data_IF_539844826941
#
_entry.id   IF_539844826941
#
_cell.length_a   1.000
_cell.length_b   1.000
_cell.length_c   1.000
_cell.angle_alpha   90.00
_cell.angle_beta   90.00
_cell.angle_gamma   90.00
#
_symmetry.space_group_name_H-M   'P 1'
#
loop_
_entity.id
_entity.type
_entity.pdbx_description
1 polymer ?
#
# COMPACT_ATOMS: atom_id res chain seq x y z
N UNK A 1 5.66 -4.67 -3.96
CA UNK A 1 6.15 -3.89 -5.47
C UNK A 1 5.49 -2.09 -5.51
N UNK A 2 5.66 -1.45 -6.43
CA UNK A 2 5.48 -0.23 -6.37
C UNK A 2 3.78 -0.17 -6.52
N UNK A 3 2.95 0.94 -5.96
CA UNK A 3 1.44 0.71 -6.60
C UNK A 3 0.93 1.57 -7.80
N UNK A 4 -0.14 1.14 -8.31
CA UNK A 4 -0.63 2.05 -9.60
C UNK A 4 -0.30 3.11 -9.85
N UNK A 5 -0.36 3.53 -8.86
CA UNK A 5 -0.45 5.54 -8.61
C UNK A 5 -2.00 6.01 -9.48
N UNK A 6 -2.66 5.39 -8.98
CA UNK A 6 -4.49 6.19 -9.58
C UNK A 6 -4.79 7.08 -8.46
N UNK A 7 -4.56 8.38 -8.75
CA UNK A 7 -4.64 9.59 -7.81
C UNK A 7 -5.72 10.56 -8.07
N UNK A 8 -6.76 10.36 -8.50
CA UNK A 8 -7.66 11.44 -9.23
C UNK A 8 -9.35 10.85 -8.91
N UNK A 9 -9.82 12.20 -8.68
CA UNK A 9 -10.99 11.42 -8.09
C UNK A 9 -11.98 12.26 -9.03
N UNK A 10 -13.11 11.39 -9.65
CA UNK A 10 -14.13 11.62 -10.52
C UNK A 10 -15.07 11.70 -10.47
N UNK A 11 -16.06 12.37 -11.14
CA UNK A 11 -17.64 12.48 -10.80
C UNK A 11 -18.60 12.36 -12.19
N UNK A 12 -19.29 11.77 -12.04
CA UNK A 12 -20.43 12.07 -12.82
C UNK A 12 -21.30 12.67 -13.41
N UNK A 13 -21.28 13.07 -14.34
CA UNK A 13 -22.19 13.86 -14.65
C UNK A 13 -23.36 13.90 -15.99
N UNK A 14 -24.69 13.43 -15.54
CA UNK A 14 -25.78 12.70 -16.58
C UNK A 14 -25.83 13.91 -17.81
N UNK A 15 -26.08 13.15 -19.08
CA UNK A 15 -26.21 13.99 -20.02
C UNK A 15 -27.88 14.05 -20.70
N UNK A 16 -28.76 14.50 -21.35
CA UNK A 16 -29.74 14.49 -21.53
C UNK A 16 -30.61 13.47 -22.47
N UNK A 17 -29.82 12.70 -23.26
CA UNK A 17 -29.84 11.44 -23.47
C UNK A 17 -29.54 10.37 -22.57
N UNK A 18 -29.85 9.91 -21.81
CA UNK A 18 -29.28 8.96 -20.56
C UNK A 18 -27.55 8.97 -20.41
N UNK A 19 -26.76 8.91 -21.13
CA UNK A 19 -25.22 9.44 -20.97
C UNK A 19 -24.97 10.00 -19.81
N UNK A 20 -23.71 9.58 -19.57
CA UNK A 20 -23.24 10.20 -18.30
C UNK A 20 -21.46 10.64 -19.25
N UNK A 21 -21.22 11.78 -18.31
CA UNK A 21 -19.47 12.17 -18.50
C UNK A 21 -18.89 12.27 -17.51
N UNK A 22 -18.19 11.36 -17.31
CA UNK A 22 -16.78 11.17 -15.89
C UNK A 22 -15.47 11.99 -15.97
N UNK A 23 -15.61 13.15 -15.18
CA UNK A 23 -15.05 14.14 -15.09
C UNK A 23 -13.99 14.19 -14.11
N UNK A 24 -12.70 14.05 -13.96
CA UNK A 24 -11.82 14.15 -13.56
C UNK A 24 -11.63 15.56 -12.27
N UNK A 25 -12.15 15.81 -11.20
CA UNK A 25 -12.46 16.83 -10.42
C UNK A 25 -11.44 17.18 -9.14
N UNK A 26 -10.49 16.15 -9.02
CA UNK A 26 -9.56 16.44 -8.54
C UNK A 26 -8.29 15.55 -8.15
N UNK A 27 -7.20 15.97 -7.45
CA UNK A 27 -5.93 15.20 -7.23
C UNK A 27 -5.75 14.73 -5.62
N UNK A 28 -5.50 13.51 -5.43
CA UNK A 28 -4.81 13.19 -4.24
C UNK A 28 -3.16 13.43 -4.32
N UNK A 29 -2.52 14.33 -3.10
CA UNK A 29 -1.63 14.29 -2.70
C UNK A 29 -0.71 13.70 -1.72
N UNK A 30 0.67 13.53 -1.31
CA UNK A 30 1.40 13.27 -0.08
C UNK A 30 1.14 14.21 0.42
N UNK A 31 0.81 14.19 2.18
CA UNK A 31 1.27 15.46 3.10
C UNK A 31 2.47 15.90 3.20
N UNK A 32 3.60 15.53 2.44
CA UNK A 32 4.77 16.04 1.54
C UNK A 32 4.58 16.77 0.24
N UNK A 33 3.18 17.26 -0.18
CA UNK A 33 2.85 17.29 -1.50
C UNK A 33 3.40 16.73 -2.70
N UNK A 34 3.33 15.41 -2.61
CA UNK A 34 3.84 14.57 -3.59
C UNK A 34 2.24 14.28 -4.83
N UNK A 35 2.37 14.44 -5.99
CA UNK A 35 1.34 13.69 -6.56
C UNK A 35 1.78 12.69 -6.85
N UNK A 36 0.48 11.71 -6.94
CA UNK A 36 0.82 10.30 -6.51
C UNK A 36 0.02 9.55 -8.02
N UNK A 37 -0.62 10.22 -8.86
CA UNK A 37 -1.41 9.92 -10.21
C UNK A 37 -0.30 9.62 -10.89
N UNK A 38 -0.28 8.27 -11.69
CA UNK A 38 0.89 7.81 -12.60
C UNK A 38 1.98 8.15 -11.81
N UNK A 39 2.03 8.27 -10.80
CA UNK A 39 3.75 8.29 -10.12
C UNK A 39 3.72 6.97 -9.07
N UNK A 40 2.52 6.54 -8.42
CA UNK A 40 2.32 5.24 -7.46
C UNK A 40 3.65 6.07 -5.96
N UNK A 41 3.13 5.15 -5.16
CA UNK A 41 3.89 4.91 -4.01
C UNK A 41 5.03 3.81 -3.92
N UNK A 42 6.04 4.08 -3.75
CA UNK A 42 6.98 3.41 -3.32
C UNK A 42 7.08 2.32 -2.15
N UNK A 43 7.30 0.94 -1.93
CA UNK A 43 7.47 0.55 -0.52
C UNK A 43 8.47 1.12 0.04
N UNK A 44 9.01 1.56 1.52
CA UNK A 44 10.33 1.22 2.21
C UNK A 44 10.65 0.19 2.22
N UNK A 45 10.61 -0.98 2.13
CA UNK A 45 10.68 -2.17 2.04
C UNK A 45 10.29 -3.09 1.17
N UNK A 46 11.11 -3.58 -0.34
CA UNK A 46 10.43 -3.89 -0.59
C UNK A 46 10.59 -5.76 -0.84
N UNK A 47 9.90 -6.48 -0.91
CA UNK A 47 9.91 -7.59 -0.69
C UNK A 47 9.51 -8.45 -2.01
N UNK A 48 9.89 -9.04 -2.89
CA UNK A 48 9.60 -9.79 -4.02
C UNK A 48 9.12 -11.15 -4.44
N UNK A 49 8.24 -11.21 -4.51
CA UNK A 49 7.71 -12.63 -4.59
C UNK A 49 8.22 -13.56 -6.02
N UNK A 50 8.35 -14.78 -5.79
CA UNK A 50 8.49 -15.68 -7.02
C UNK A 50 7.76 -15.77 -7.66
N UNK A 51 7.36 -16.00 -8.86
CA UNK A 51 6.28 -16.64 -9.51
C UNK A 51 5.31 -17.71 -9.22
N UNK A 52 6.33 -18.37 -8.57
CA UNK A 52 5.67 -19.71 -7.45
C UNK A 52 4.94 -19.49 -6.14
N UNK A 53 5.65 -18.27 -5.76
CA UNK A 53 4.75 -18.08 -4.08
C UNK A 53 3.86 -16.70 -4.90
N UNK A 54 3.93 -16.35 -6.09
CA UNK A 54 2.36 -15.29 -6.35
C UNK A 54 1.80 -16.14 -6.99
N UNK A 55 1.80 -17.22 -7.83
CA UNK A 55 0.65 -18.42 -7.92
C UNK A 55 0.27 -19.43 -6.82
N UNK A 56 0.87 -19.33 -5.84
CA UNK A 56 0.36 -20.19 -4.66
C UNK A 56 -0.66 -18.74 -3.62
N UNK A 57 -0.54 -17.88 -3.69
CA UNK A 57 -0.93 -16.96 -3.07
C UNK A 57 -2.65 -16.24 -3.93
N UNK A 58 -2.53 -16.69 -5.17
CA UNK A 58 -3.57 -15.81 -6.21
C UNK A 58 -4.55 -17.08 -6.08
N UNK A 59 -3.75 -18.42 -5.79
CA UNK A 59 -4.98 -19.77 -5.98
C UNK A 59 -5.52 -20.16 -4.70
N UNK A 60 -5.12 -19.25 -3.50
CA UNK A 60 -5.46 -19.61 -2.23
C UNK A 60 -5.53 -18.13 -1.27
N UNK A 61 -6.54 -17.39 -1.37
CA UNK A 61 -6.48 -16.34 -0.94
C UNK A 61 -6.78 -15.92 0.55
N UNK A 62 -7.31 -17.41 1.30
CA UNK A 62 -6.89 -17.49 2.62
C UNK A 62 -5.42 -17.31 3.22
N UNK A 63 -4.36 -17.62 2.30
CA UNK A 63 -2.44 -17.72 2.31
C UNK A 63 -2.09 -16.58 3.27
N UNK A 64 -3.15 -15.77 2.17
CA UNK A 64 -2.62 -13.95 2.05
C UNK A 64 -2.73 -13.04 3.65
N UNK A 65 -1.80 -12.57 3.93
CA UNK A 65 -1.69 -11.97 5.49
C UNK A 65 -2.02 -12.99 6.32
N UNK A 66 -0.87 -14.28 6.66
CA UNK A 66 -0.80 -15.59 7.55
C UNK A 66 0.88 -14.99 6.99
N UNK A 67 1.64 -16.28 7.77
CA UNK A 67 2.91 -16.37 8.31
C UNK A 67 3.31 -17.02 6.38
N UNK A 68 2.35 -17.51 5.93
CA UNK A 68 2.72 -18.39 4.71
C UNK A 68 3.10 -17.57 3.46
N UNK A 69 2.81 -15.93 3.84
CA UNK A 69 2.59 -14.74 2.46
C UNK A 69 4.10 -14.37 3.34
N UNK A 70 5.20 -14.22 2.39
CA UNK A 70 6.51 -13.70 2.93
C UNK A 70 6.43 -12.09 2.89
N UNK A 71 5.73 -11.31 2.59
CA UNK A 71 5.38 -10.22 2.62
C UNK A 71 4.71 -9.50 3.58
N UNK A 72 3.98 -10.63 4.12
CA UNK A 72 3.11 -10.15 5.32
C UNK A 72 4.77 -10.95 6.70
N UNK A 73 4.99 -12.05 6.14
CA UNK A 73 6.05 -12.48 7.25
C UNK A 73 7.02 -11.16 7.66
N UNK A 74 7.53 -10.76 6.86
CA UNK A 74 8.48 -9.61 6.57
C UNK A 74 8.12 -8.87 7.43
N UNK A 75 6.89 -7.86 7.43
CA UNK A 75 5.94 -7.04 7.54
C UNK A 75 6.04 -7.04 9.40
N UNK A 76 5.73 -8.58 9.89
CA UNK A 76 5.33 -8.85 11.33
C UNK A 76 7.05 -8.46 11.97
N UNK A 77 8.19 -9.06 11.23
CA UNK A 77 9.57 -8.89 11.63
C UNK A 77 10.01 -7.36 12.01
N UNK A 78 9.73 -6.65 10.90
CA UNK A 78 10.30 -5.55 10.89
C UNK A 78 9.04 -4.96 11.60
N UNK A 79 8.08 -4.75 12.19
CA UNK A 79 7.47 -4.64 13.64
C UNK A 79 7.55 -4.53 14.64
N UNK A 80 8.23 -5.53 14.98
CA UNK A 80 8.47 -6.39 15.91
C UNK A 80 9.81 -5.83 16.49
N UNK A 81 10.79 -5.97 15.46
CA UNK A 81 12.02 -4.87 15.54
C UNK A 81 11.96 -3.41 15.94
N UNK A 82 11.00 -2.68 15.87
CA UNK A 82 10.74 -1.15 15.80
C UNK A 82 9.88 -1.42 16.97
N UNK A 83 9.20 -2.01 17.62
CA UNK A 83 8.67 -1.72 18.55
C UNK A 83 10.02 -2.24 19.97
N UNK A 84 10.56 -3.49 19.75
CA UNK A 84 11.68 -3.40 20.57
C UNK A 84 12.74 -2.66 20.79
N UNK A 85 13.02 -2.09 19.79
CA UNK A 85 13.95 -0.70 19.60
C UNK A 85 13.33 0.57 20.46
N UNK A 86 12.18 0.94 20.32
CA UNK A 86 11.19 1.62 20.57
C UNK A 86 11.21 1.53 22.53
N UNK A 87 11.15 0.53 22.79
CA UNK A 87 10.96 0.12 23.89
C UNK A 87 12.27 0.39 24.78
N UNK A 88 13.52 -0.17 24.36
CA UNK A 88 14.62 -0.07 24.58
C UNK A 88 15.13 1.55 24.48
N UNK A 89 14.51 2.46 23.86
CA UNK A 89 15.01 3.62 23.74
C UNK A 89 14.29 4.65 24.64
N UNK A 90 13.00 4.04 24.87
CA UNK A 90 12.21 4.52 26.37
C UNK A 90 12.80 4.50 27.68
N UNK A 91 13.13 3.58 27.90
CA UNK A 91 13.77 2.72 29.00
C UNK A 91 15.17 3.19 29.08
N UNK A 92 16.34 3.69 28.45
CA UNK A 92 17.48 4.49 28.66
C UNK A 92 16.89 6.17 28.45
N UNK A 93 15.97 6.46 28.08
CA UNK A 93 15.64 8.11 28.48
C UNK A 93 15.01 8.61 30.07
N UNK A 94 14.57 7.10 30.61
CA UNK A 94 14.23 7.30 32.24
C UNK A 94 15.23 6.83 32.98
N UNK A 95 16.41 6.90 32.66
CA UNK A 95 18.11 6.91 33.54
C UNK A 95 18.78 7.88 33.25
#
# INVERSE_FOLDING_TARGET
>A
SKTFGKGLVQSVHPLQDGSGLAVTVAKYFTPKGRDINKKGIEPDIKVQLTDKQREVLSQNRNKIGTLADPQYAKALAVLNERIMANRKSLQSSSQ
#
